data_IF_936393647781
#
_entry.id   IF_936393647781
#
_cell.length_a   1.000
_cell.length_b   1.000
_cell.length_c   1.000
_cell.angle_alpha   90.00
_cell.angle_beta   90.00
_cell.angle_gamma   90.00
#
_symmetry.space_group_name_H-M   'P 1'
#
loop_
_entity.id
_entity.type
_entity.pdbx_description
1 polymer ?
#
# COMPACT_ATOMS: atom_id res chain seq x y z
N UNK A 1 16.35 -37.34 17.89
CA UNK A 1 17.94 -36.00 17.86
C UNK A 1 17.66 -34.96 16.50
N UNK A 2 17.03 -33.93 16.62
CA UNK A 2 17.16 -33.09 15.93
C UNK A 2 18.30 -32.29 15.72
N UNK A 3 18.67 -32.34 14.13
CA UNK A 3 19.93 -31.80 13.39
C UNK A 3 19.83 -29.90 13.74
N UNK A 4 20.82 -29.48 14.76
CA UNK A 4 20.43 -28.08 14.48
C UNK A 4 21.46 -27.56 13.48
N UNK A 5 20.91 -26.99 12.68
CA UNK A 5 21.35 -26.69 11.55
C UNK A 5 22.27 -25.32 11.86
N UNK A 6 23.66 -25.39 12.02
CA UNK A 6 25.05 -24.55 12.11
C UNK A 6 25.01 -23.13 11.13
N UNK A 7 25.23 -22.06 11.59
CA UNK A 7 25.66 -20.75 10.64
C UNK A 7 26.28 -21.20 9.01
N UNK A 8 27.00 -22.12 9.56
CA UNK A 8 28.54 -22.41 8.62
C UNK A 8 27.99 -23.59 7.68
N UNK A 9 26.93 -24.47 8.34
CA UNK A 9 25.94 -25.40 7.36
C UNK A 9 25.17 -24.90 6.56
N UNK A 10 24.45 -23.86 6.76
CA UNK A 10 23.64 -23.02 6.26
C UNK A 10 24.49 -22.38 5.21
N UNK A 11 25.27 -22.04 5.24
CA UNK A 11 26.20 -21.36 4.23
C UNK A 11 26.88 -22.10 3.18
N UNK A 12 27.74 -23.01 3.76
CA UNK A 12 28.27 -24.00 2.93
C UNK A 12 26.93 -24.94 1.73
N UNK A 13 25.80 -25.06 2.79
CA UNK A 13 24.76 -25.97 1.82
C UNK A 13 24.15 -24.44 0.68
N UNK A 14 24.22 -23.29 1.10
CA UNK A 14 23.69 -22.35 0.16
C UNK A 14 24.82 -22.10 -0.72
N UNK A 15 25.68 -21.88 -0.72
CA UNK A 15 26.97 -22.06 -1.80
C UNK A 15 27.14 -23.08 -2.29
N UNK A 16 26.99 -24.08 -2.17
CA UNK A 16 26.42 -25.64 -2.67
C UNK A 16 25.35 -25.52 -3.87
N UNK A 17 24.41 -24.82 -3.40
CA UNK A 17 22.93 -24.90 -4.21
C UNK A 17 23.43 -23.81 -5.61
N UNK A 18 24.46 -22.35 -4.90
CA UNK A 18 24.81 -21.65 -6.00
C UNK A 18 26.00 -22.35 -6.95
N UNK A 19 26.49 -23.38 -6.84
CA UNK A 19 27.17 -24.00 -7.73
C UNK A 19 26.77 -24.77 -8.89
N UNK A 20 25.60 -25.23 -8.36
CA UNK A 20 24.82 -26.49 -9.12
C UNK A 20 24.06 -25.59 -10.32
N UNK A 21 23.97 -24.28 -9.74
CA UNK A 21 23.09 -23.34 -11.08
C UNK A 21 24.21 -22.59 -11.85
N UNK A 22 25.18 -22.42 -11.71
CA UNK A 22 26.13 -22.24 -13.00
C UNK A 22 26.86 -22.57 -13.92
N UNK A 23 26.28 -24.03 -13.33
CA UNK A 23 26.96 -25.47 -14.46
C UNK A 23 25.87 -25.85 -15.35
N UNK A 24 24.89 -24.85 -15.77
CA UNK A 24 24.02 -24.88 -17.00
C UNK A 24 23.68 -23.43 -17.50
N UNK A 25 24.77 -23.04 -17.97
CA UNK A 25 24.76 -22.23 -19.52
C UNK A 25 23.90 -22.42 -20.35
N UNK A 26 22.39 -22.41 -20.23
CA UNK A 26 22.37 -22.27 -21.77
C UNK A 26 20.75 -22.48 -21.58
N UNK A 27 19.80 -22.57 -20.60
CA UNK A 27 18.76 -22.71 -20.57
C UNK A 27 18.08 -21.48 -19.96
N UNK A 28 17.06 -20.29 -20.38
CA UNK A 28 16.60 -19.05 -19.93
C UNK A 28 15.79 -19.73 -19.02
N UNK A 29 16.08 -19.46 -18.04
CA UNK A 29 14.86 -20.06 -16.44
C UNK A 29 13.52 -19.37 -17.24
N UNK A 30 12.31 -19.67 -17.46
CA UNK A 30 11.73 -19.45 -17.74
C UNK A 30 11.11 -18.86 -16.58
N UNK A 31 10.73 -17.28 -17.00
CA UNK A 31 10.05 -16.37 -15.87
C UNK A 31 9.00 -16.92 -15.45
N UNK A 32 9.19 -17.21 -13.75
CA UNK A 32 8.00 -17.84 -12.98
C UNK A 32 6.88 -17.12 -13.05
N UNK A 33 5.77 -17.69 -14.35
CA UNK A 33 4.56 -17.38 -14.40
C UNK A 33 4.18 -17.31 -12.87
N UNK A 34 3.97 -15.82 -12.64
CA UNK A 34 2.84 -15.20 -11.89
C UNK A 34 1.83 -16.77 -12.11
N UNK A 35 1.45 -17.68 -11.28
CA UNK A 35 0.60 -18.35 -11.02
C UNK A 35 -0.99 -17.18 -11.09
N UNK A 36 -1.64 -17.58 -11.76
CA UNK A 36 -3.07 -16.33 -11.42
C UNK A 36 -3.80 -16.64 -10.24
N UNK A 37 -3.55 -15.51 -9.60
CA UNK A 37 -3.53 -15.47 -7.96
C UNK A 37 -4.96 -16.62 -7.84
N UNK A 38 -4.91 -17.36 -6.69
CA UNK A 38 -5.97 -18.24 -6.07
C UNK A 38 -7.03 -17.08 -5.99
N UNK A 39 -8.18 -17.92 -6.50
CA UNK A 39 -9.90 -16.93 -6.01
C UNK A 39 -9.43 -16.70 -4.60
N UNK A 40 -9.69 -15.40 -4.42
CA UNK A 40 -9.81 -14.78 -2.82
C UNK A 40 -10.65 -15.48 -2.08
N UNK A 41 -10.16 -16.48 -0.88
CA UNK A 41 -10.37 -16.84 0.29
C UNK A 41 -12.18 -16.31 0.51
N UNK A 42 -13.17 -17.13 0.51
CA UNK A 42 -14.22 -17.05 1.11
C UNK A 42 -14.17 -15.59 2.30
N UNK A 43 -14.69 -14.44 2.39
CA UNK A 43 -15.03 -14.07 3.26
C UNK A 43 -15.46 -14.20 4.56
N UNK A 44 -14.27 -13.84 5.64
CA UNK A 44 -14.61 -14.03 6.91
C UNK A 44 -16.25 -13.94 7.42
N UNK A 45 -16.51 -14.91 7.81
CA UNK A 45 -17.88 -14.96 8.63
C UNK A 45 -17.94 -13.53 9.72
N UNK A 46 -18.51 -12.54 10.00
CA UNK A 46 -18.54 -11.63 10.70
C UNK A 46 -18.44 -9.98 9.79
N UNK A 47 -19.08 -9.16 10.84
CA UNK A 47 -18.97 -7.41 10.14
C UNK A 47 -17.62 -7.27 10.69
N UNK A 48 -17.10 -6.39 9.93
CA UNK A 48 -15.89 -5.27 10.94
C UNK A 48 -16.74 -4.25 11.40
N UNK A 49 -15.93 -3.89 12.81
CA UNK A 49 -16.99 -2.78 13.62
C UNK A 49 -16.84 -1.35 12.67
N UNK A 50 -17.89 -0.82 12.81
CA UNK A 50 -17.63 0.79 12.38
C UNK A 50 -17.33 1.39 12.58
N UNK A 51 -17.09 3.36 12.76
CA UNK A 51 -16.67 4.06 13.43
C UNK A 51 -17.21 5.57 12.37
N UNK A 52 -18.00 6.54 13.16
CA UNK A 52 -18.53 7.45 11.85
C UNK A 52 -17.46 8.59 12.29
N UNK A 53 -17.60 9.24 11.13
CA UNK A 53 -16.85 10.95 10.93
C UNK A 53 -18.02 11.54 9.86
N UNK A 54 -18.10 12.44 11.09
CA UNK A 54 -19.83 13.62 10.13
C UNK A 54 -20.41 12.09 9.59
N UNK A 55 -20.55 12.67 8.26
CA UNK A 55 -22.17 11.60 7.39
C UNK A 55 -21.32 10.41 6.71
N UNK A 56 -19.89 9.79 7.37
CA UNK A 56 -19.99 8.95 6.79
C UNK A 56 -19.44 7.64 7.75
N UNK A 57 -19.54 6.67 7.58
CA UNK A 57 -19.10 5.25 8.21
C UNK A 57 -17.54 4.73 7.74
N UNK A 58 -16.99 4.65 8.57
CA UNK A 58 -15.62 3.99 7.83
C UNK A 58 -15.64 2.37 8.62
N UNK A 59 -14.75 1.76 8.28
CA UNK A 59 -14.22 0.26 8.58
C UNK A 59 -13.23 0.63 9.89
N UNK A 60 -13.77 0.23 10.81
CA UNK A 60 -12.06 -0.12 11.90
C UNK A 60 -10.80 -0.25 11.58
N UNK A 61 -10.77 -1.12 10.23
CA UNK A 61 -9.35 -1.53 9.66
C UNK A 61 -9.42 -0.54 8.48
N UNK A 62 -8.49 -0.03 8.16
CA UNK A 62 -8.53 0.94 7.21
C UNK A 62 -6.95 0.31 6.05
N UNK A 63 -7.07 0.64 4.48
CA UNK A 63 -5.69 0.34 3.50
C UNK A 63 -5.44 1.25 4.30
N UNK A 64 -3.56 1.25 4.07
CA UNK A 64 -2.65 2.36 4.10
C UNK A 64 -2.27 2.48 2.71
N UNK A 65 -1.77 3.71 2.31
CA UNK A 65 -1.28 3.98 1.09
C UNK A 65 0.32 3.79 0.91
N UNK A 66 0.77 3.52 1.66
CA UNK A 66 2.49 3.44 1.85
C UNK A 66 2.69 1.97 0.56
N UNK A 67 2.14 1.05 0.65
CA UNK A 67 2.35 0.08 0.05
C UNK A 67 1.95 0.57 -1.62
N UNK A 68 0.94 1.16 -2.00
CA UNK A 68 0.33 0.96 -3.11
C UNK A 68 1.14 2.20 -3.98
N UNK A 69 1.59 3.21 -3.02
CA UNK A 69 2.51 4.44 -3.47
C UNK A 69 4.02 4.06 -3.54
N UNK A 70 4.57 3.40 -3.08
CA UNK A 70 5.94 2.69 -3.04
C UNK A 70 6.96 3.40 -1.80
N UNK A 71 6.17 3.81 -1.04
CA UNK A 71 6.44 4.65 0.32
C UNK A 71 7.37 3.44 1.23
N UNK A 72 8.38 3.13 1.00
CA UNK A 72 9.38 2.36 1.53
C UNK A 72 9.87 3.27 3.56
N UNK A 73 9.61 2.33 4.48
CA UNK A 73 10.20 2.96 5.80
C UNK A 73 11.29 2.27 5.81
N UNK A 74 11.97 1.74 5.49
CA UNK A 74 12.95 0.50 5.23
C UNK A 74 14.46 1.29 5.55
N UNK A 75 14.25 2.33 5.93
CA UNK A 75 15.39 3.11 6.01
C UNK A 75 16.71 3.40 4.79
N UNK A 76 18.01 2.59 4.67
CA UNK A 76 19.17 2.82 3.32
C UNK A 76 18.53 2.07 2.17
N UNK A 77 17.74 0.98 2.45
CA UNK A 77 17.22 0.18 1.53
C UNK A 77 16.16 0.74 -0.05
N UNK A 78 17.24 1.35 -0.68
CA UNK A 78 16.46 2.24 -1.16
C UNK A 78 15.36 1.52 -2.64
N UNK A 79 16.26 -0.09 -2.92
CA UNK A 79 15.65 -0.30 -3.63
C UNK A 79 14.05 -1.43 -3.35
N UNK A 80 14.10 -1.10 -1.99
CA UNK A 80 12.31 -1.72 -1.75
C UNK A 80 11.50 -0.75 -2.54
N UNK A 81 11.57 0.31 -2.47
CA UNK A 81 10.85 1.19 -3.36
C UNK A 81 10.28 0.79 -4.69
N UNK A 82 11.42 0.60 -5.09
CA UNK A 82 11.31 0.32 -6.44
C UNK A 82 10.88 -1.67 -6.80
N UNK A 83 11.14 -2.12 -5.92
CA UNK A 83 10.41 -3.74 -5.84
C UNK A 83 8.64 -3.55 -5.36
N UNK A 84 8.78 -2.44 -4.47
CA UNK A 84 6.89 -2.24 -4.17
C UNK A 84 6.43 -1.90 -5.51
N UNK A 85 6.81 -0.65 -5.94
CA UNK A 85 6.45 -0.18 -7.73
C UNK A 85 5.78 -1.14 -8.43
N UNK A 86 7.41 -1.97 -8.74
CA UNK A 86 7.53 -3.19 -9.56
C UNK A 86 6.02 -4.25 -9.23
N UNK A 87 6.28 -4.46 -7.95
CA UNK A 87 4.46 -5.76 -7.85
C UNK A 87 3.63 -5.16 -7.31
N UNK A 88 3.19 -4.01 -7.65
CA UNK A 88 1.96 -3.06 -7.18
C UNK A 88 1.38 -2.27 -8.28
N UNK A 89 1.47 -3.27 -9.59
CA UNK A 89 0.79 -2.84 -10.77
C UNK A 89 -0.70 -2.36 -10.45
N UNK A 90 -0.91 -1.63 -11.16
CA UNK A 90 -2.59 -1.21 -11.20
C UNK A 90 -3.29 -2.18 -11.04
N UNK A 91 -3.25 -3.32 -12.15
CA UNK A 91 -4.35 -4.33 -11.77
C UNK A 91 -4.03 -5.17 -10.10
N UNK A 92 -3.15 -5.15 -9.81
CA UNK A 92 -2.80 -5.61 -8.50
C UNK A 92 -3.44 -4.94 -7.64
N UNK A 93 -3.28 -3.25 -7.39
CA UNK A 93 -3.93 -2.65 -6.76
C UNK A 93 -5.33 -2.55 -6.50
N UNK A 94 -6.01 -2.74 -7.69
CA UNK A 94 -7.42 -2.85 -7.76
C UNK A 94 -7.60 -4.43 -7.29
N UNK A 95 -6.99 -5.10 -7.78
CA UNK A 95 -7.47 -6.89 -6.81
C UNK A 95 -7.49 -6.42 -5.72
N UNK A 96 -6.41 -6.07 -5.12
CA UNK A 96 -6.38 -5.60 -3.31
C UNK A 96 -7.41 -4.87 -2.68
N UNK A 97 -7.95 -4.02 -3.78
CA UNK A 97 -9.13 -2.87 -2.79
C UNK A 97 -10.27 -3.72 -3.17
N UNK A 98 -10.18 -4.65 -4.27
CA UNK A 98 -11.67 -5.75 -4.40
C UNK A 98 -11.55 -6.47 -3.26
N UNK A 99 -10.26 -7.16 -2.76
CA UNK A 99 -10.10 -8.21 -1.90
C UNK A 99 -10.70 -7.51 -0.66
N UNK A 100 -10.29 -6.33 -0.19
CA UNK A 100 -10.20 -5.75 0.94
C UNK A 100 -11.80 -5.46 1.29
N UNK A 101 -12.68 -4.99 -0.06
CA UNK A 101 -13.77 -4.62 0.58
C UNK A 101 -14.32 -6.01 0.22
N UNK A 102 -13.96 -6.97 0.30
CA UNK A 102 -14.99 -8.26 0.42
C UNK A 102 -14.40 -9.26 1.60
N UNK A 103 -13.85 -8.46 2.01
CA UNK A 103 -13.77 -8.67 3.68
C UNK A 103 -14.37 -7.38 4.78
N UNK A 104 -15.27 -6.39 3.81
CA UNK A 104 -15.82 -5.66 4.56
C UNK A 104 -14.60 -3.75 5.12
N UNK A 105 -13.98 -4.59 4.80
CA UNK A 105 -13.08 -3.41 4.56
C UNK A 105 -13.37 -1.93 3.78
N UNK A 106 -13.74 -0.73 4.21
CA UNK A 106 -14.36 0.22 3.72
C UNK A 106 -13.15 1.91 3.02
N UNK A 107 -12.47 1.18 3.29
CA UNK A 107 -11.34 3.08 3.21
C UNK A 107 -9.94 2.50 3.41
N UNK A 108 -9.80 3.30 2.29
CA UNK A 108 -8.32 3.33 2.38
C UNK A 108 -7.75 5.18 2.46
N UNK A 109 -6.50 5.16 2.86
CA UNK A 109 -5.23 6.38 3.09
C UNK A 109 -4.77 6.39 2.18
N UNK A 110 -4.88 8.11 1.21
CA UNK A 110 -3.48 7.93 0.65
C UNK A 110 -3.68 9.40 0.39
N UNK A 111 -2.49 9.90 -0.17
CA UNK A 111 -1.66 11.03 -0.42
C UNK A 111 -2.57 11.28 -1.62
N UNK A 112 -3.07 12.83 -1.45
CA UNK A 112 -3.50 13.72 -2.61
C UNK A 112 -2.38 14.24 -4.03
N UNK A 113 -1.01 13.66 -4.00
CA UNK A 113 0.21 14.63 -4.68
C UNK A 113 0.05 13.07 -5.43
N UNK A 114 -0.05 11.50 -4.68
CA UNK A 114 0.55 10.72 -6.38
C UNK A 114 -0.92 10.28 -6.85
N UNK A 115 -0.76 9.49 -8.02
CA UNK A 115 -1.14 9.11 -9.04
C UNK A 115 -2.48 8.56 -8.42
N UNK A 116 -3.36 8.75 -8.28
CA UNK A 116 -4.90 8.43 -7.99
C UNK A 116 -6.01 7.17 -8.91
N UNK A 117 -5.22 7.53 -10.27
CA UNK A 117 -5.52 6.67 -11.41
C UNK A 117 -6.37 5.44 -10.86
N UNK A 118 -5.87 4.87 -10.23
CA UNK A 118 -6.28 3.23 -10.19
C UNK A 118 -7.54 3.26 -9.23
N UNK A 119 -7.34 3.92 -8.47
CA UNK A 119 -8.63 4.69 -7.47
C UNK A 119 -10.36 4.68 -8.34
N UNK A 120 -9.77 5.53 -9.09
CA UNK A 120 -11.33 6.04 -10.22
C UNK A 120 -11.39 5.25 -10.93
N UNK A 121 -10.18 4.09 -11.66
CA UNK A 121 -10.77 3.06 -11.95
C UNK A 121 -11.90 2.21 -11.51
N UNK A 122 -11.22 1.60 -10.31
CA UNK A 122 -11.90 1.10 -9.22
C UNK A 122 -13.25 1.23 -9.18
N UNK A 123 -13.44 2.92 -8.76
CA UNK A 123 -14.75 3.55 -8.86
C UNK A 123 -15.97 3.20 -9.65
N UNK A 124 -15.66 3.56 -11.02
CA UNK A 124 -15.55 3.14 -12.35
C UNK A 124 -16.22 2.04 -12.38
N UNK A 125 -15.40 1.18 -11.98
CA UNK A 125 -15.93 -0.48 -12.19
C UNK A 125 -16.64 -1.13 -11.24
N UNK A 126 -17.45 -0.08 -10.10
CA UNK A 126 -18.54 -0.13 -9.00
C UNK A 126 -17.45 -0.56 -7.35
N UNK A 127 -16.71 -0.46 -7.68
CA UNK A 127 -15.86 -0.31 -6.65
C UNK A 127 -16.86 0.91 -5.59
N UNK A 128 -16.38 0.86 -3.99
CA UNK A 128 -17.01 1.46 -2.70
C UNK A 128 -16.20 2.01 -2.15
N UNK A 129 -15.14 1.60 -1.79
CA UNK A 129 -13.92 2.14 -1.26
C UNK A 129 -13.95 3.47 -1.04
N UNK A 130 -13.84 3.62 0.48
CA UNK A 130 -13.51 5.65 -0.01
C UNK A 130 -12.58 6.10 0.30
N UNK A 131 -12.09 7.01 -0.09
CA UNK A 131 -11.01 7.42 -0.01
C UNK A 131 -10.81 8.45 1.51
N UNK A 132 -9.74 8.29 2.10
CA UNK A 132 -9.28 9.42 3.40
C UNK A 132 -7.97 10.08 2.94
N UNK A 133 -8.47 11.30 2.66
CA UNK A 133 -7.24 11.88 1.82
C UNK A 133 -6.13 12.53 2.54
N UNK A 134 -4.93 12.21 2.13
CA UNK A 134 -3.98 13.44 3.36
C UNK A 134 -3.28 14.23 2.28
N UNK A 135 -3.41 15.08 2.78
CA UNK A 135 -3.12 16.92 2.15
C UNK A 135 -2.01 17.81 3.20
N UNK A 136 -1.63 18.25 2.54
CA UNK A 136 -0.70 19.11 2.93
C UNK A 136 -0.93 20.49 3.37
N UNK A 137 -0.85 21.16 3.69
CA UNK A 137 -0.90 22.58 4.16
C UNK A 137 1.09 23.34 3.58
N UNK A 138 0.32 24.01 1.98
CA UNK A 138 1.39 24.66 1.81
C UNK A 138 2.61 25.72 2.46
N UNK A 139 3.52 26.23 2.11
CA UNK A 139 3.77 27.33 3.15
C UNK A 139 3.74 28.60 2.77
N UNK A 140 3.01 28.53 1.63
CA UNK A 140 1.86 29.68 0.99
C UNK A 140 0.54 29.51 1.24
N UNK A 141 0.55 28.71 2.28
CA UNK A 141 -1.36 28.60 3.04
C UNK A 141 -1.76 28.68 2.10
N UNK A 142 -1.62 27.78 1.00
CA UNK A 142 -2.97 27.60 -0.46
C UNK A 142 -3.48 26.31 0.21
N UNK A 143 -4.90 25.95 0.27
CA UNK A 143 -5.43 24.85 0.32
C UNK A 143 -5.76 24.34 -0.73
N UNK A 144 -4.59 23.82 -1.62
CA UNK A 144 -4.98 22.98 -3.23
C UNK A 144 -4.81 22.04 -2.82
N UNK A 145 -4.10 21.17 -1.95
CA UNK A 145 -4.24 19.77 -1.46
C UNK A 145 -5.39 19.38 -1.24
N UNK A 146 -6.40 20.48 -0.39
CA UNK A 146 -7.67 20.55 0.39
C UNK A 146 -8.41 20.24 -0.90
N UNK A 147 -8.60 21.55 -1.81
CA UNK A 147 -9.23 21.29 -2.59
C UNK A 147 -9.38 20.17 -3.81
N UNK A 148 -8.13 19.62 -3.94
CA UNK A 148 -7.72 18.96 -4.70
C UNK A 148 -8.48 17.21 -4.13
N UNK A 149 -8.31 17.16 -3.15
CA UNK A 149 -9.39 15.93 -2.10
C UNK A 149 -10.46 16.53 -2.11
N UNK A 150 -11.02 17.40 -2.14
CA UNK A 150 -12.66 18.00 -2.84
C UNK A 150 -13.16 17.29 -3.55
N UNK A 151 -12.25 18.07 -4.57
CA UNK A 151 -12.52 17.03 -6.24
C UNK A 151 -12.53 16.09 -6.58
N UNK A 152 -11.77 14.86 -6.04
CA UNK A 152 -11.50 14.00 -6.10
C UNK A 152 -12.77 13.13 -5.39
N UNK A 153 -13.69 14.06 -5.13
CA UNK A 153 -14.60 12.98 -3.86
C UNK A 153 -14.34 12.23 -2.37
N UNK A 154 -13.29 12.61 -2.12
CA UNK A 154 -12.98 12.41 -0.94
C UNK A 154 -13.42 12.47 0.45
N UNK A 155 -13.71 11.27 1.19
CA UNK A 155 -15.03 10.94 2.02
C UNK A 155 -14.80 11.76 3.16
N UNK A 156 -13.20 11.52 3.47
CA UNK A 156 -12.90 12.81 4.43
C UNK A 156 -11.29 13.08 4.01
N UNK A 157 -10.73 14.25 4.92
CA UNK A 157 -9.37 14.43 4.63
C UNK A 157 -8.65 14.93 6.45
N UNK A 158 -7.23 14.31 6.19
CA UNK A 158 -6.38 14.86 6.82
C UNK A 158 -5.15 15.70 6.82
N UNK A 159 -4.58 16.64 8.06
CA UNK A 159 -3.40 16.99 6.99
C UNK A 159 -2.00 16.10 7.54
N UNK A 160 -1.08 16.23 6.51
CA UNK A 160 -0.05 15.31 6.96
C UNK A 160 0.89 15.75 8.33
N UNK A 161 1.61 15.18 9.16
CA UNK A 161 2.07 15.06 10.34
C UNK A 161 3.08 15.98 9.63
N UNK A 162 4.04 16.40 8.95
CA UNK A 162 4.98 17.82 8.61
C UNK A 162 4.85 18.67 9.07
N UNK A 163 3.36 18.46 7.98
CA UNK A 163 2.99 19.96 7.93
C UNK A 163 2.32 20.97 9.58
N UNK A 164 1.59 19.75 10.25
CA UNK A 164 1.17 20.09 11.44
C UNK A 164 2.49 20.80 12.63
N UNK A 165 3.33 19.68 12.58
CA UNK A 165 4.48 19.91 13.28
C UNK A 165 5.53 21.02 13.32
N UNK A 166 5.53 21.69 11.74
CA UNK A 166 6.05 22.64 11.09
C UNK A 166 4.76 24.15 11.45
N UNK A 167 3.58 23.89 12.29
CA UNK A 167 2.91 25.08 11.84
C UNK A 167 3.16 24.90 14.00
N UNK A 168 3.08 23.95 14.29
CA UNK A 168 3.32 23.91 16.18
C UNK A 168 4.89 24.64 16.12
N UNK A 169 5.61 24.28 15.91
CA UNK A 169 7.26 24.85 15.76
C UNK A 169 7.65 26.45 15.57
N UNK A 170 6.51 26.68 14.46
CA UNK A 170 5.94 28.21 14.61
C UNK A 170 5.37 29.20 14.93
N UNK A 171 4.89 28.19 15.89
CA UNK A 171 3.77 29.12 16.90
C UNK A 171 2.46 29.61 15.76
N UNK A 172 2.23 28.91 15.10
CA UNK A 172 0.82 29.19 14.24
C UNK A 172 -0.39 28.52 14.41
N UNK A 173 -0.71 28.19 15.48
CA UNK A 173 -1.75 27.30 15.95
C UNK A 173 -2.96 27.55 16.52
N UNK A 174 -3.34 28.96 15.64
CA UNK A 174 -4.19 29.94 16.15
C UNK A 174 -5.89 29.63 14.84
#
# INVERSE_FOLDING_TARGET
MANQMTRRNFVRDAALASAVTLGLAGTELPAAEAKPDAKPAAAPKGQLPLGRIGKHEFSRLMLGGNLVAGYSHSRDLRYVSELMKQYNTEAKIIQTLEVAESYGINVINLAVWDDLSYLQKHWKNGGKIKLVAQALLREDDTLTDYQKAVDMGAAAVHMQGHGAEKLIIEGRVD
#
